data_IF_537477117275
#
_entry.id   IF_537477117275
#
_cell.length_a   1.000
_cell.length_b   1.000
_cell.length_c   1.000
_cell.angle_alpha   90.00
_cell.angle_beta   90.00
_cell.angle_gamma   90.00
#
_symmetry.space_group_name_H-M   'P 1'
#
loop_
_entity.id
_entity.type
_entity.pdbx_description
1 polymer ?
#
# COMPACT_ATOMS: atom_id res chain seq x y z
N UNK A 1 -7.87 -19.60 -1.75
CA UNK A 1 -8.34 -17.85 -2.29
C UNK A 1 -7.41 -17.11 -0.69
N UNK A 2 -6.48 -16.22 -1.42
CA UNK A 2 -5.52 -15.70 -0.80
C UNK A 2 -6.70 -14.20 -0.11
N UNK A 3 -7.09 -14.47 1.24
CA UNK A 3 -7.16 -12.92 1.86
C UNK A 3 -5.97 -11.61 1.80
N UNK A 4 -6.54 -10.55 1.07
CA UNK A 4 -6.09 -8.84 1.56
C UNK A 4 -5.94 -9.31 2.83
N UNK A 5 -4.12 -8.55 3.21
CA UNK A 5 -3.49 -8.40 4.13
C UNK A 5 -3.37 -6.99 4.80
N UNK A 6 -4.03 -6.02 4.03
CA UNK A 6 -3.95 -4.97 4.91
C UNK A 6 -5.33 -4.13 4.98
N UNK A 7 -5.07 -3.40 6.03
CA UNK A 7 -6.30 -2.54 6.38
C UNK A 7 -5.94 -1.21 5.92
N UNK A 8 -6.53 -0.59 5.32
CA UNK A 8 -6.40 1.19 5.27
C UNK A 8 -7.73 1.91 6.02
N UNK A 9 -7.01 3.44 6.40
CA UNK A 9 -7.25 4.26 7.33
C UNK A 9 -7.63 5.35 6.64
N UNK A 10 -8.34 5.95 6.31
CA UNK A 10 -8.81 6.81 5.14
C UNK A 10 -9.36 8.20 5.87
N UNK A 11 -9.15 8.24 7.41
CA UNK A 11 -9.39 9.65 8.35
C UNK A 11 -8.60 10.48 7.82
N UNK A 12 -7.61 10.38 7.64
CA UNK A 12 -6.97 12.01 6.92
C UNK A 12 -6.88 10.72 4.97
N UNK A 13 -7.40 12.10 4.88
CA UNK A 13 -7.14 11.37 2.49
C UNK A 13 -5.87 11.46 2.04
N UNK A 14 -5.21 12.51 2.81
CA UNK A 14 -3.78 12.89 2.42
C UNK A 14 -2.63 12.12 3.07
N UNK A 15 -3.19 11.46 4.00
CA UNK A 15 -2.18 10.26 4.74
C UNK A 15 -2.77 9.35 5.16
N UNK A 16 -3.61 8.75 4.19
CA UNK A 16 -3.70 7.24 4.80
C UNK A 16 -3.06 6.30 5.28
N UNK A 17 -3.38 5.46 6.21
CA UNK A 17 -2.37 4.56 7.22
C UNK A 17 -2.95 3.46 6.96
N UNK A 18 -2.09 2.56 6.07
CA UNK A 18 -2.14 1.10 5.89
C UNK A 18 -1.36 0.40 6.63
N UNK A 19 -2.03 -1.34 7.37
CA UNK A 19 -1.46 -1.90 8.41
C UNK A 19 -1.90 -3.39 7.97
N UNK A 20 -0.66 -3.65 8.05
CA UNK A 20 -0.99 -5.30 7.84
C UNK A 20 -1.59 -5.98 9.03
N UNK A 21 -2.60 -6.73 8.57
CA UNK A 21 -3.33 -7.17 9.52
C UNK A 21 -3.53 -9.01 9.36
N UNK A 22 -2.70 -9.73 8.71
CA UNK A 22 -1.92 -11.04 8.32
C UNK A 22 -1.48 -11.03 9.45
N UNK A 23 -1.31 -12.94 9.56
CA UNK A 23 -0.50 -13.26 10.47
C UNK A 23 0.87 -13.28 10.03
N UNK A 24 0.85 -12.74 8.92
CA UNK A 24 2.52 -13.15 8.05
C UNK A 24 3.45 -11.54 8.23
N UNK A 25 4.90 -12.19 7.71
CA UNK A 25 6.03 -10.73 7.32
C UNK A 25 5.54 -10.72 5.71
N UNK A 26 5.18 -9.52 5.32
CA UNK A 26 5.04 -9.07 4.27
C UNK A 26 6.46 -8.50 4.00
N UNK A 27 6.83 -9.22 2.70
CA UNK A 27 8.64 -8.82 2.21
C UNK A 27 8.48 -7.57 1.41
N UNK A 28 9.41 -6.85 1.32
CA UNK A 28 9.43 -6.17 -0.31
C UNK A 28 8.25 -4.94 -0.63
N UNK A 29 7.78 -4.63 0.65
CA UNK A 29 6.59 -4.06 0.64
C UNK A 29 6.76 -2.41 -0.03
N UNK A 30 6.33 -2.00 -1.24
CA UNK A 30 6.42 -1.20 -1.87
C UNK A 30 4.48 -0.43 -2.33
N UNK A 31 4.86 0.57 -2.57
CA UNK A 31 3.54 1.93 -2.92
C UNK A 31 3.58 2.58 -4.46
N UNK A 32 2.97 2.44 -4.80
CA UNK A 32 2.82 3.25 -6.15
C UNK A 32 1.58 3.86 -6.09
N UNK A 33 2.18 5.36 -6.20
CA UNK A 33 0.81 6.58 -6.55
C UNK A 33 0.82 7.13 -7.78
N UNK A 34 -0.15 7.21 -8.21
CA UNK A 34 -0.80 7.75 -9.53
C UNK A 34 -1.95 8.32 -9.61
N UNK A 35 -2.15 9.44 -10.69
CA UNK A 35 -3.27 10.13 -10.84
C UNK A 35 -3.56 10.07 -12.22
N UNK A 36 -4.52 10.75 -12.33
CA UNK A 36 -4.67 11.13 -14.25
C UNK A 36 -4.25 12.74 -14.78
N UNK A 37 -3.15 13.13 -13.71
CA UNK A 37 -1.93 14.14 -14.30
C UNK A 37 -1.06 13.45 -14.98
N UNK A 38 -0.77 11.83 -14.44
CA UNK A 38 0.24 11.78 -14.97
C UNK A 38 1.80 11.63 -13.16
N UNK A 39 1.03 12.29 -12.29
CA UNK A 39 2.06 12.33 -11.63
C UNK A 39 2.03 10.74 -10.80
N UNK A 40 3.28 10.70 -10.54
CA UNK A 40 3.95 9.30 -10.24
C UNK A 40 4.48 9.24 -8.87
N UNK A 41 4.61 8.07 -8.06
CA UNK A 41 5.59 8.44 -7.01
C UNK A 41 5.75 6.98 -6.66
N UNK A 42 6.84 6.46 -6.13
CA UNK A 42 7.02 5.05 -5.37
C UNK A 42 7.39 4.99 -4.33
N UNK A 43 7.13 4.41 -2.99
CA UNK A 43 7.78 4.57 -1.85
C UNK A 43 8.21 3.41 -1.26
N UNK A 44 9.13 2.85 -0.39
CA UNK A 44 9.48 1.92 -0.50
C UNK A 44 9.42 1.29 1.10
N UNK A 45 8.93 0.18 1.97
CA UNK A 45 8.83 0.57 3.05
C UNK A 45 9.68 -1.15 4.14
N UNK A 46 10.08 -1.78 2.97
CA UNK A 46 10.72 -3.01 3.30
C UNK A 46 9.57 -4.31 4.14
N UNK A 47 10.17 -4.85 4.88
CA UNK A 47 9.15 -5.58 5.35
C UNK A 47 8.21 -5.05 6.56
N UNK A 48 7.21 -5.66 6.47
CA UNK A 48 6.21 -5.63 7.43
C UNK A 48 5.77 -6.52 7.84
N UNK A 49 5.70 -6.21 9.49
CA UNK A 49 5.38 -7.46 10.36
C UNK A 49 4.03 -7.43 10.73
N UNK A 50 2.92 -8.17 11.32
CA UNK A 50 1.84 -8.53 11.61
C UNK A 50 1.50 -6.89 12.07
N UNK A 51 0.54 -6.20 12.44
CA UNK A 51 0.20 -5.08 13.26
C UNK A 51 1.44 -3.74 12.41
N UNK A 52 2.29 -3.90 11.83
CA UNK A 52 3.22 -2.58 11.25
C UNK A 52 1.90 -1.81 10.62
N UNK A 53 2.07 -0.76 10.80
CA UNK A 53 1.17 0.27 10.07
C UNK A 53 2.53 1.20 9.27
N UNK A 54 1.88 1.84 8.07
CA UNK A 54 2.69 2.89 7.24
C UNK A 54 1.72 3.89 6.66
N UNK A 55 2.08 4.83 6.85
CA UNK A 55 1.16 6.31 6.40
C UNK A 55 2.01 6.69 4.71
N UNK A 56 0.54 6.56 3.99
CA UNK A 56 0.86 6.86 2.49
C UNK A 56 0.61 8.63 2.24
N UNK A 57 1.72 9.13 1.52
CA UNK A 57 1.55 10.63 1.46
C UNK A 57 0.98 11.01 0.20
N UNK A 58 -0.19 11.65 -0.09
CA UNK A 58 -0.69 11.73 -1.01
C UNK A 58 -0.95 13.06 -1.42
N UNK A 59 0.05 14.30 -0.90
CA UNK A 59 -0.01 15.44 -0.49
C UNK A 59 0.05 16.24 -1.81
N UNK A 60 0.73 15.25 -2.71
CA UNK A 60 1.10 16.27 -3.97
C UNK A 60 0.04 15.19 -5.51
N UNK A 61 -0.85 14.37 -4.87
CA UNK A 61 -1.51 13.68 -6.01
C UNK A 61 -2.91 14.16 -6.05
N UNK A 62 -3.37 14.02 -7.14
CA UNK A 62 -5.30 14.65 -7.17
C UNK A 62 -6.20 13.35 -6.32
N UNK A 63 -6.44 13.62 -5.55
CA UNK A 63 -7.48 12.73 -4.31
C UNK A 63 -8.31 12.11 -5.15
N UNK A 64 -8.84 13.26 -6.61
CA UNK A 64 -10.13 12.71 -7.08
C UNK A 64 -10.13 11.29 -8.09
N UNK A 65 -8.91 11.32 -8.43
CA UNK A 65 -7.86 10.37 -9.51
C UNK A 65 -7.03 9.27 -8.86
N UNK A 66 -6.62 9.80 -7.52
CA UNK A 66 -5.69 8.80 -7.20
C UNK A 66 -5.80 7.45 -7.16
N UNK A 67 -5.03 6.68 -7.66
CA UNK A 67 -4.85 5.20 -7.08
C UNK A 67 -3.45 4.79 -6.63
N UNK A 68 -3.73 4.10 -5.74
CA UNK A 68 -2.55 3.52 -4.37
C UNK A 68 -2.64 1.68 -4.63
N UNK A 69 -1.01 1.29 -5.44
CA UNK A 69 -1.18 -0.04 -5.78
C UNK A 69 0.20 0.18 -4.47
N UNK A 70 -0.17 -1.46 -3.77
CA UNK A 70 0.51 -2.25 -2.52
C UNK A 70 0.77 -3.28 -3.77
N UNK A 71 2.52 -3.50 -3.84
CA UNK A 71 3.15 -4.65 -3.66
C UNK A 71 3.79 -5.54 -2.72
N UNK A 72 3.28 -6.78 -3.05
CA UNK A 72 4.51 -7.23 -1.83
C UNK A 72 4.91 -8.56 -1.86
N UNK A 73 5.92 -9.19 -1.30
CA UNK A 73 5.90 -10.75 -1.56
C UNK A 73 5.54 -11.20 0.08
N UNK A 74 5.10 -12.58 -0.31
CA UNK A 74 4.89 -13.68 0.74
C UNK A 74 5.99 -14.39 0.77
N UNK A 75 6.35 -14.65 2.73
CA UNK A 75 7.30 -15.48 3.04
C UNK A 75 7.61 -16.74 2.35
N UNK A 76 8.25 -17.05 2.17
CA UNK A 76 8.69 -18.41 1.13
C UNK A 76 8.64 -18.60 -0.40
N UNK A 77 7.88 -17.31 -0.46
CA UNK A 77 7.49 -17.29 -2.05
C UNK A 77 8.18 -16.05 -2.78
N UNK A 78 8.57 -16.52 -4.27
CA UNK A 78 8.96 -15.73 -5.05
C UNK A 78 7.74 -14.89 -6.04
N UNK A 79 6.62 -15.21 -5.56
CA UNK A 79 5.49 -14.31 -6.33
C UNK A 79 4.95 -12.94 -5.68
N UNK A 80 5.05 -12.77 -6.46
CA UNK A 80 4.75 -10.82 -5.90
C UNK A 80 3.29 -10.74 -6.27
N UNK A 81 2.72 -10.10 -5.40
CA UNK A 81 1.45 -9.61 -4.74
C UNK A 81 1.10 -8.30 -4.83
N UNK A 82 -0.24 -7.89 -5.60
CA UNK A 82 -0.31 -6.38 -6.05
C UNK A 82 -1.67 -6.64 -5.32
N UNK A 83 -2.11 -5.32 -4.63
CA UNK A 83 -3.43 -4.59 -4.42
C UNK A 83 -3.93 -3.32 -4.63
N UNK A 84 -4.66 -2.87 -4.98
CA UNK A 84 -5.00 -1.48 -5.53
C UNK A 84 -6.13 -0.74 -4.74
N UNK A 85 -6.10 -0.06 -4.40
CA UNK A 85 -7.08 1.05 -3.37
C UNK A 85 -7.67 2.64 -3.98
N UNK A 86 -8.14 3.17 -3.97
CA UNK A 86 -8.69 4.59 -4.11
C UNK A 86 -9.28 5.17 -2.89
N UNK A 87 -9.23 6.10 -2.50
CA UNK A 87 -9.84 7.29 -1.66
C UNK A 87 -11.40 7.18 -1.60
#
# INVERSE_FOLDING_TARGET
>A
MYAVPWKVDRSDTRHPVVTNVSADVLDTVRCFIGDRHGRARTDGFGALRPGDAVQVCLCRADLSSAIVTLAWYRPGTDEEFLWRFVL
#
